data_IF_317165453062
#
_entry.id   IF_317165453062
#
_cell.length_a   1.000
_cell.length_b   1.000
_cell.length_c   1.000
_cell.angle_alpha   90.00
_cell.angle_beta   90.00
_cell.angle_gamma   90.00
#
_symmetry.space_group_name_H-M   'P 1'
#
loop_
_entity.id
_entity.type
_entity.pdbx_description
1 polymer ?
#
# COMPACT_ATOMS: atom_id res chain seq x y z
N UNK A 1 7.25 18.27 4.80
CA UNK A 1 7.18 17.18 5.77
C UNK A 1 6.86 15.92 5.88
N UNK A 2 7.14 15.53 6.83
CA UNK A 2 7.21 13.80 6.60
C UNK A 2 6.44 13.23 7.59
N UNK A 3 6.24 11.65 7.68
CA UNK A 3 5.41 11.25 8.40
C UNK A 3 6.62 10.52 9.32
N UNK A 4 6.30 10.70 10.33
CA UNK A 4 6.60 9.71 11.66
C UNK A 4 5.98 8.60 12.10
N UNK A 5 6.77 7.27 11.54
CA UNK A 5 6.00 6.11 11.51
C UNK A 5 6.76 5.52 13.22
N UNK A 6 6.18 5.34 14.15
CA UNK A 6 6.72 5.02 15.69
C UNK A 6 6.77 3.01 15.25
N UNK A 7 7.65 3.05 16.10
CA UNK A 7 8.46 1.64 16.25
C UNK A 7 7.16 1.12 16.95
N UNK A 8 6.60 -0.64 16.50
CA UNK A 8 5.67 -1.50 17.20
C UNK A 8 4.30 -0.66 16.40
N UNK A 9 4.42 0.41 15.80
CA UNK A 9 2.64 0.39 14.86
C UNK A 9 1.94 -0.68 14.31
N UNK A 10 0.71 -0.77 14.69
CA UNK A 10 -0.03 -1.94 14.05
C UNK A 10 0.05 -1.27 12.48
N UNK A 11 0.45 -2.61 11.75
CA UNK A 11 -0.16 -2.09 10.39
C UNK A 11 -1.24 -3.54 9.85
N UNK A 12 -2.27 -2.92 8.80
CA UNK A 12 -2.09 -4.42 7.79
C UNK A 12 -1.49 -4.55 7.19
N UNK A 13 -1.67 -6.01 6.50
CA UNK A 13 -1.11 -6.25 5.25
C UNK A 13 -1.70 -6.55 4.30
N UNK A 14 -2.02 -6.25 3.21
CA UNK A 14 -2.66 -6.63 2.53
C UNK A 14 -1.84 -7.24 0.87
N UNK A 15 -2.30 -8.30 0.68
CA UNK A 15 -1.75 -9.26 -0.25
C UNK A 15 -2.37 -9.29 -1.68
N UNK A 16 -1.90 -9.11 -2.64
CA UNK A 16 -2.35 -8.59 -4.30
C UNK A 16 -1.76 -9.65 -4.86
N UNK A 17 -2.43 -10.40 -5.52
CA UNK A 17 -1.46 -11.25 -6.71
C UNK A 17 -2.48 -11.63 -7.63
N UNK A 18 -1.94 -11.88 -8.85
CA UNK A 18 -2.55 -12.06 -10.44
C UNK A 18 -1.77 -12.12 -11.41
N UNK A 19 -2.12 -12.45 -12.67
CA UNK A 19 -0.88 -12.50 -13.77
C UNK A 19 -0.52 -10.76 -13.63
N UNK A 20 -0.75 -9.88 -14.17
CA UNK A 20 -0.12 -8.62 -13.72
C UNK A 20 -1.46 -7.61 -12.42
N UNK A 21 -0.32 -6.85 -11.99
CA UNK A 21 -1.10 -6.34 -10.48
C UNK A 21 -0.58 -4.69 -10.80
N UNK A 22 -1.69 -3.77 -11.10
CA UNK A 22 -1.03 -2.57 -10.98
C UNK A 22 -1.92 -1.85 -10.26
N UNK A 23 -0.89 -0.71 -9.59
CA UNK A 23 -1.23 -0.57 -7.99
C UNK A 23 -1.94 1.19 -8.44
N UNK A 24 -2.69 1.46 -7.97
CA UNK A 24 -3.25 2.74 -8.07
C UNK A 24 -2.97 3.73 -7.24
N UNK A 25 -2.80 3.68 -5.77
CA UNK A 25 -2.16 4.08 -4.87
C UNK A 25 -0.71 4.23 -4.62
N UNK A 26 -0.65 5.07 -3.74
CA UNK A 26 1.11 5.37 -3.67
C UNK A 26 1.45 5.54 -1.92
N UNK A 27 2.65 5.42 -1.38
CA UNK A 27 2.66 5.63 -0.47
C UNK A 27 2.78 6.99 0.16
N UNK A 28 1.99 7.37 1.43
CA UNK A 28 1.46 8.24 2.21
C UNK A 28 0.11 8.56 1.75
N UNK A 29 -0.39 8.00 0.64
CA UNK A 29 -1.62 8.10 0.98
C UNK A 29 -2.97 7.86 1.85
N UNK A 30 -4.09 8.51 1.96
CA UNK A 30 -5.28 7.84 3.32
C UNK A 30 -5.79 7.03 2.09
N UNK A 31 -6.24 5.78 2.89
CA UNK A 31 -7.22 4.74 1.90
C UNK A 31 -8.23 4.85 2.74
N UNK A 32 -9.82 4.83 2.34
CA UNK A 32 -11.03 4.15 3.12
C UNK A 32 -11.26 2.97 2.74
N UNK A 33 -12.03 2.40 3.65
CA UNK A 33 -12.67 0.76 3.33
C UNK A 33 -13.69 1.07 2.24
N UNK A 34 -12.69 -0.11 1.35
CA UNK A 34 -13.89 -0.05 0.06
C UNK A 34 -13.20 0.71 -1.08
N UNK A 35 -12.39 1.39 -0.52
CA UNK A 35 -11.01 2.36 -2.21
C UNK A 35 -10.81 1.17 -2.69
N UNK A 36 -10.59 1.49 -4.45
CA UNK A 36 -10.17 0.73 -5.12
C UNK A 36 -8.57 1.02 -4.80
N UNK A 37 -7.72 0.04 -4.76
CA UNK A 37 -6.22 0.43 -4.64
C UNK A 37 -5.34 -0.86 -5.64
N UNK A 38 -5.81 -1.66 -6.54
CA UNK A 38 -5.22 -2.12 -7.22
C UNK A 38 -6.55 -2.75 -8.39
N UNK A 39 -5.55 -2.63 -9.71
CA UNK A 39 -6.23 -3.69 -10.40
C UNK A 39 -5.77 -4.57 -11.01
N UNK A 40 -6.65 -6.17 -11.11
CA UNK A 40 -5.36 -7.30 -11.37
C UNK A 40 -5.95 -7.39 -12.57
N UNK A 41 -5.02 -8.12 -13.46
CA UNK A 41 -4.97 -9.10 -14.76
C UNK A 41 -4.95 -10.62 -14.03
N UNK A 42 -6.34 -11.45 -14.63
CA UNK A 42 -5.91 -12.83 -14.11
C UNK A 42 -5.37 -13.45 -15.30
N UNK A 43 -5.36 -14.89 -15.07
CA UNK A 43 -4.55 -15.59 -15.69
C UNK A 43 -5.45 -16.17 -17.11
N UNK A 44 -6.86 -15.81 -16.56
CA UNK A 44 -7.91 -16.41 -17.80
C UNK A 44 -8.56 -14.50 -18.82
N UNK A 45 -7.45 -13.98 -18.21
CA UNK A 45 -7.68 -12.33 -19.40
C UNK A 45 -8.66 -11.59 -18.47
N UNK A 46 -9.58 -11.71 -17.32
CA UNK A 46 -10.18 -10.98 -16.92
C UNK A 46 -9.58 -9.94 -16.23
N UNK A 47 -10.55 -8.60 -16.49
CA UNK A 47 -9.66 -7.76 -15.60
C UNK A 47 -10.57 -7.17 -14.04
N UNK A 48 -10.25 -7.38 -13.29
CA UNK A 48 -10.71 -7.17 -11.74
C UNK A 48 -10.43 -6.29 -11.11
N UNK A 49 -10.98 -5.62 -10.10
CA UNK A 49 -10.57 -4.40 -9.38
C UNK A 49 -10.40 -4.63 -7.77
N UNK A 50 -9.26 -4.79 -7.03
CA UNK A 50 -9.07 -4.74 -5.61
C UNK A 50 -9.41 -3.71 -4.54
N UNK A 51 -10.58 -3.75 -3.92
CA UNK A 51 -10.83 -2.99 -3.08
C UNK A 51 -10.20 -3.27 -1.60
N UNK A 52 -9.38 -1.97 -0.87
CA UNK A 52 -9.15 -2.13 0.83
C UNK A 52 -10.59 -2.61 1.44
N UNK A 53 -10.32 -3.84 2.61
CA UNK A 53 -11.52 -3.05 3.80
C UNK A 53 -10.85 -2.46 4.71
N UNK A 54 -9.63 -2.06 4.81
CA UNK A 54 -8.62 -1.41 5.35
C UNK A 54 -9.07 0.63 5.76
N UNK A 55 -9.19 1.28 6.59
CA UNK A 55 -8.66 2.54 6.39
C UNK A 55 -7.12 2.51 7.17
N UNK A 56 -6.78 3.80 6.24
CA UNK A 56 -5.25 4.36 7.24
C UNK A 56 -4.69 4.65 6.00
N UNK A 57 -3.02 4.90 6.20
CA UNK A 57 -2.11 5.47 5.31
C UNK A 57 -1.49 3.92 4.74
N UNK A 58 -1.25 4.35 3.72
CA UNK A 58 -0.26 3.63 3.11
C UNK A 58 0.81 3.67 3.64
N UNK A 59 1.72 2.99 4.02
CA UNK A 59 3.03 2.90 4.65
C UNK A 59 4.22 2.46 3.85
N UNK A 60 3.81 1.73 2.84
CA UNK A 60 4.86 0.48 2.12
C UNK A 60 4.70 -0.09 1.27
N UNK A 61 4.95 -0.33 0.28
CA UNK A 61 4.35 -0.98 -1.33
C UNK A 61 5.57 -2.06 -1.90
N UNK A 62 5.91 -2.97 -1.96
CA UNK A 62 6.63 -3.98 -2.13
C UNK A 62 5.94 -5.24 -3.63
N UNK A 63 6.67 -5.05 -4.27
CA UNK A 63 6.85 -6.46 -5.11
C UNK A 63 7.29 -7.63 -4.08
N UNK A 64 6.58 -9.01 -4.05
CA UNK A 64 7.12 -10.38 -3.48
C UNK A 64 7.43 -11.02 -4.94
N UNK A 65 8.98 -11.19 -4.56
CA UNK A 65 9.82 -11.69 -5.89
C UNK A 65 9.31 -13.39 -5.74
N UNK A 66 8.81 -14.26 -6.84
CA UNK A 66 8.63 -15.65 -6.85
C UNK A 66 7.48 -16.28 -7.15
N UNK A 67 7.37 -16.84 -8.17
CA UNK A 67 6.66 -17.77 -8.73
C UNK A 67 5.98 -17.52 -10.37
N UNK A 68 4.99 -17.86 -10.54
CA UNK A 68 4.40 -16.99 -12.13
C UNK A 68 3.65 -16.27 -12.31
N UNK A 69 3.28 -15.40 -10.97
CA UNK A 69 2.46 -14.44 -10.79
C UNK A 69 2.71 -13.09 -10.37
N UNK A 70 2.72 -12.35 -10.49
CA UNK A 70 2.89 -10.54 -9.63
C UNK A 70 2.07 -11.36 -8.58
N UNK A 71 3.05 -10.81 -7.54
CA UNK A 71 2.77 -10.10 -5.91
C UNK A 71 2.95 -8.77 -5.49
N UNK A 72 2.07 -8.05 -5.31
CA UNK A 72 2.13 -7.21 -4.10
C UNK A 72 1.70 -6.95 -2.65
N UNK A 73 2.55 -6.50 -2.24
CA UNK A 73 2.69 -6.41 -0.34
C UNK A 73 2.52 -5.20 -0.15
N UNK A 74 1.15 -4.13 0.49
CA UNK A 74 0.88 -2.96 0.64
C UNK A 74 0.74 -3.37 1.93
N UNK A 75 1.82 -2.37 3.04
CA UNK A 75 1.43 -1.91 4.20
C UNK A 75 0.05 -0.72 4.45
N UNK A 76 -0.76 -0.63 5.13
CA UNK A 76 -1.32 0.55 5.77
C UNK A 76 -1.53 0.73 7.34
N UNK A 77 -1.01 1.61 7.74
CA UNK A 77 -1.13 2.09 9.50
C UNK A 77 -2.30 2.92 9.39
N UNK A 78 -2.48 2.83 10.84
CA UNK A 78 -3.42 3.62 11.68
C UNK A 78 -2.75 4.78 11.58
N UNK A 79 -3.73 5.85 10.66
CA UNK A 79 -3.30 7.38 10.81
C UNK A 79 -3.39 7.87 12.10
N UNK A 80 -4.10 7.50 13.50
CA UNK A 80 -4.16 8.08 14.70
C UNK A 80 -3.05 8.12 14.97
N UNK A 81 -1.94 6.74 15.10
CA UNK A 81 -0.89 6.19 15.14
C UNK A 81 -0.01 7.00 14.56
N UNK A 82 0.16 7.84 13.42
CA UNK A 82 1.58 8.30 12.68
C UNK A 82 2.01 10.13 13.68
N UNK A 83 2.77 10.16 13.44
CA UNK A 83 3.46 11.56 13.84
C UNK A 83 3.61 12.19 12.60
N UNK A 84 4.29 13.85 13.11
CA UNK A 84 4.56 14.72 11.94
C UNK A 84 5.59 15.47 11.83
N UNK A 85 6.47 14.97 11.14
CA UNK A 85 8.08 15.30 11.43
C UNK A 85 8.11 16.42 10.25
N UNK A 86 8.89 17.73 10.36
CA UNK A 86 9.69 18.69 9.75
C UNK A 86 11.12 18.24 9.80
N UNK A 87 11.31 17.54 7.65
CA UNK A 87 12.26 17.76 7.22
C UNK A 87 12.37 18.79 7.38
N UNK A 88 13.87 18.74 7.65
CA UNK A 88 14.70 20.04 7.65
C UNK A 88 15.81 19.97 6.78
N UNK A 89 15.93 20.38 5.07
CA UNK A 89 16.87 19.57 3.93
C UNK A 89 18.15 20.28 3.79
N UNK A 90 19.00 20.13 4.81
CA UNK A 90 20.23 20.92 4.67
C UNK A 90 21.05 20.51 3.22
N UNK A 91 20.56 21.00 2.24
CA UNK A 91 21.44 21.22 0.67
C UNK A 91 22.81 21.38 0.93
N UNK A 92 23.34 20.15 1.18
CA UNK A 92 24.66 20.30 0.28
C UNK A 92 25.45 20.52 -1.11
#
# INVERSE_FOLDING_TARGET
EGLYVPENIKVSITEISGLSVSILVREGYIVKKGDKIARILTSKGELRSFRTDTEGVVLYITDLFGGSSERILILIGDINSLGRIKVESRRS
#
